data_IF_396308522066
#
_entry.id   IF_396308522066
#
_cell.length_a   1.000
_cell.length_b   1.000
_cell.length_c   1.000
_cell.angle_alpha   90.00
_cell.angle_beta   90.00
_cell.angle_gamma   90.00
#
_symmetry.space_group_name_H-M   'P 1'
#
loop_
_entity.id
_entity.type
_entity.pdbx_description
1 polymer ?
#
# COMPACT_ATOMS: atom_id res chain seq x y z
N UNK A 1 -31.12 5.52 19.28
CA UNK A 1 -30.30 5.14 18.71
C UNK A 1 -29.48 4.82 17.65
N UNK A 2 -28.88 6.15 17.55
CA UNK A 2 -28.30 6.19 15.98
C UNK A 2 -27.18 5.51 16.06
N UNK A 3 -27.07 4.32 14.61
CA UNK A 3 -26.25 3.35 15.18
C UNK A 3 -24.67 4.32 15.08
N UNK A 4 -23.51 3.87 15.34
CA UNK A 4 -22.01 4.16 15.30
C UNK A 4 -21.86 3.81 13.56
N UNK A 5 -21.77 5.47 12.84
CA UNK A 5 -21.45 4.63 11.29
C UNK A 5 -20.11 5.06 10.97
N UNK A 6 -19.18 5.12 12.31
CA UNK A 6 -18.08 5.26 12.53
C UNK A 6 -16.84 4.21 12.29
N UNK A 7 -17.52 2.87 11.96
CA UNK A 7 -16.18 1.70 12.25
C UNK A 7 -15.94 0.76 11.13
N UNK A 8 -16.46 1.29 9.73
CA UNK A 8 -16.18 0.61 8.32
C UNK A 8 -15.85 0.82 7.06
N UNK A 9 -14.60 1.47 7.25
CA UNK A 9 -13.60 1.80 6.49
C UNK A 9 -12.21 2.05 6.57
N UNK A 10 -12.11 1.08 8.12
CA UNK A 10 -10.07 1.14 7.54
C UNK A 10 -9.71 -0.20 7.23
N UNK A 11 -10.13 -0.33 6.18
CA UNK A 11 -9.37 -1.84 5.63
C UNK A 11 -7.51 -2.12 5.27
N UNK A 12 -7.14 -1.57 5.60
CA UNK A 12 -5.81 -1.37 5.91
C UNK A 12 -5.54 -1.22 7.62
N UNK A 13 -4.23 -2.03 8.00
CA UNK A 13 -3.65 -2.56 9.44
C UNK A 13 -2.37 -2.42 9.47
N UNK A 14 -1.30 -1.51 10.48
CA UNK A 14 -0.62 -1.68 11.17
C UNK A 14 -0.28 -3.08 11.74
N UNK A 15 0.83 -3.47 11.86
CA UNK A 15 1.23 -4.82 11.98
C UNK A 15 1.69 -4.40 13.28
N UNK A 16 1.42 -5.43 14.39
CA UNK A 16 1.40 -5.52 15.72
C UNK A 16 3.29 -5.73 16.11
N UNK A 17 3.61 -6.19 15.66
CA UNK A 17 5.05 -7.07 15.59
C UNK A 17 5.71 -6.31 14.86
N UNK A 18 5.71 -5.44 13.75
CA UNK A 18 5.84 -4.46 13.16
C UNK A 18 5.48 -3.18 12.74
N UNK A 19 5.20 -1.89 13.29
CA UNK A 19 4.93 -1.08 13.32
C UNK A 19 5.03 -0.45 11.80
N UNK A 20 5.69 -0.37 11.78
CA UNK A 20 6.20 -0.11 10.18
C UNK A 20 5.97 -0.51 9.65
N UNK A 21 4.48 -1.75 9.24
CA UNK A 21 4.18 -2.77 8.05
C UNK A 21 2.77 -2.46 8.26
N UNK A 22 2.88 -1.72 7.17
CA UNK A 22 0.74 -1.77 7.11
C UNK A 22 0.11 -2.73 5.77
N UNK A 23 -0.71 -3.56 6.25
CA UNK A 23 -1.46 -4.47 5.44
C UNK A 23 -2.47 -4.26 5.19
N UNK A 24 -3.16 -3.75 4.05
CA UNK A 24 -4.77 -3.93 3.46
C UNK A 24 -4.92 -4.78 2.90
N UNK A 25 -6.36 -5.07 2.80
CA UNK A 25 -6.96 -6.17 2.14
C UNK A 25 -8.70 -5.86 1.77
N UNK A 26 -9.14 -6.76 0.23
CA UNK A 26 -10.07 -6.40 -0.01
C UNK A 26 -10.59 -4.98 -0.70
N UNK A 27 -9.63 -4.10 -1.34
CA UNK A 27 -9.53 -2.89 -1.45
C UNK A 27 -10.61 -3.09 -3.10
N UNK A 28 -11.03 -2.40 -3.32
CA UNK A 28 -12.06 -1.90 -4.78
C UNK A 28 -11.98 -0.95 -5.64
N UNK A 29 -11.01 0.27 -4.69
CA UNK A 29 -11.20 1.59 -5.74
C UNK A 29 -9.75 2.08 -4.94
N UNK A 30 -9.49 3.02 -5.93
CA UNK A 30 -8.49 3.94 -5.47
C UNK A 30 -8.83 4.86 -4.12
N UNK A 31 -9.96 5.32 -4.28
CA UNK A 31 -10.94 6.05 -2.96
C UNK A 31 -10.76 5.36 -1.94
N UNK A 32 -10.95 3.95 -1.78
CA UNK A 32 -11.05 2.84 -0.48
C UNK A 32 -10.06 3.02 0.12
N UNK A 33 -8.53 2.81 -1.10
CA UNK A 33 -7.25 3.04 -0.80
C UNK A 33 -6.75 3.82 0.28
N UNK A 34 -7.11 5.05 -0.31
CA UNK A 34 -6.49 6.37 0.26
C UNK A 34 -6.89 6.38 1.74
N UNK A 35 -8.70 6.44 1.87
CA UNK A 35 -8.77 6.20 2.97
C UNK A 35 -8.53 5.33 3.91
N UNK A 36 -8.63 4.16 3.50
CA UNK A 36 -8.23 2.83 4.50
C UNK A 36 -6.57 3.59 4.94
N UNK A 37 -5.41 3.36 4.06
CA UNK A 37 -4.27 4.09 4.45
C UNK A 37 -4.44 5.30 5.44
N UNK A 38 -4.84 6.24 5.04
CA UNK A 38 -5.12 7.06 6.24
C UNK A 38 -5.79 7.36 7.38
N UNK A 39 -6.44 6.24 7.40
CA UNK A 39 -6.89 6.11 9.12
C UNK A 39 -5.68 4.53 9.47
N UNK A 40 -5.23 4.17 8.57
CA UNK A 40 -3.66 2.85 8.92
C UNK A 40 -2.61 3.70 9.26
N UNK A 41 -2.09 4.91 9.29
CA UNK A 41 -1.64 5.98 9.34
C UNK A 41 -1.75 6.88 10.56
N UNK A 42 -3.16 6.80 10.87
CA UNK A 42 -3.20 7.72 11.94
C UNK A 42 -3.20 6.55 13.61
N UNK A 43 -3.52 7.43 14.13
CA UNK A 43 -3.25 7.19 15.51
C UNK A 43 -4.46 6.76 16.34
N UNK A 44 -5.01 5.26 16.26
CA UNK A 44 -6.38 5.48 17.46
C UNK A 44 -5.85 5.45 18.61
N UNK A 45 -6.13 6.77 19.18
CA UNK A 45 -5.78 7.10 20.80
C UNK A 45 -7.12 6.74 20.83
N UNK A 46 -7.13 5.32 21.54
CA UNK A 46 -7.89 5.19 22.08
C UNK A 46 -7.95 6.01 23.83
N UNK A 47 -8.17 6.71 23.96
CA UNK A 47 -7.94 7.67 24.90
C UNK A 47 -8.65 6.77 26.31
N UNK A 48 -8.25 5.82 27.48
CA UNK A 48 -8.33 5.81 28.90
C UNK A 48 -8.12 7.57 29.17
N UNK A 49 -8.82 8.10 29.63
CA UNK A 49 -8.50 9.58 30.60
C UNK A 49 -7.46 9.37 31.48
N UNK A 50 -6.48 10.36 31.37
CA UNK A 50 -5.47 9.63 32.63
C UNK A 50 -3.87 9.94 32.08
N UNK A 51 -3.89 9.25 31.12
CA UNK A 51 -2.97 8.77 30.52
C UNK A 51 -2.03 9.47 29.12
N UNK A 52 -1.31 10.71 28.93
CA UNK A 52 -0.64 11.09 27.79
C UNK A 52 0.23 10.13 27.57
N UNK A 53 0.27 9.31 26.96
CA UNK A 53 1.83 8.86 25.91
C UNK A 53 1.70 9.15 24.55
N UNK A 54 1.75 10.13 24.50
CA UNK A 54 2.33 10.38 22.82
C UNK A 54 3.21 9.72 22.49
N UNK A 55 3.32 8.28 22.26
CA UNK A 55 3.93 7.35 21.08
C UNK A 55 3.47 7.68 19.72
N UNK A 56 4.50 8.65 19.05
CA UNK A 56 5.09 8.89 17.91
C UNK A 56 4.89 7.75 17.15
N UNK A 57 4.21 7.13 16.38
CA UNK A 57 3.95 6.16 15.61
C UNK A 57 5.31 6.13 14.36
N UNK A 58 5.92 5.21 14.24
CA UNK A 58 7.32 5.29 13.45
C UNK A 58 6.44 4.99 11.76
N UNK A 59 7.25 6.21 11.05
CA UNK A 59 7.00 6.26 9.99
C UNK A 59 6.49 4.76 9.08
N UNK A 60 5.59 5.01 8.07
CA UNK A 60 5.56 3.50 6.95
C UNK A 60 6.40 3.04 6.17
N UNK A 61 7.25 2.16 6.25
CA UNK A 61 8.19 1.93 5.08
C UNK A 61 7.95 0.45 4.09
N UNK A 62 7.25 -0.46 4.97
CA UNK A 62 6.53 -1.64 4.19
C UNK A 62 4.73 -1.51 4.19
N UNK A 63 4.59 -2.25 2.87
CA UNK A 63 3.17 -2.14 2.83
C UNK A 63 2.81 -3.25 2.11
N UNK A 64 2.10 -3.79 2.33
CA UNK A 64 1.49 -5.08 1.69
C UNK A 64 -0.12 -4.61 0.84
N UNK A 65 -0.94 -5.16 -0.16
CA UNK A 65 -2.02 -4.77 0.06
C UNK A 65 -2.36 -6.43 -0.99
N UNK A 66 -3.51 -7.18 -0.81
CA UNK A 66 -3.85 -8.76 -0.50
C UNK A 66 -5.43 -8.36 -1.32
N UNK A 67 -5.75 -9.32 -1.82
CA UNK A 67 -6.90 -9.71 -2.25
C UNK A 67 -7.60 -8.19 -2.62
N UNK A 68 -7.36 -7.53 -3.77
CA UNK A 68 -7.94 -6.25 -3.68
C UNK A 68 -8.44 -6.54 -6.00
N UNK A 69 -8.76 -4.94 -5.94
CA UNK A 69 -9.53 -5.35 -7.58
C UNK A 69 -9.71 -4.07 -7.70
N UNK A 70 -8.33 -3.27 -8.45
CA UNK A 70 -8.10 -1.94 -8.99
C UNK A 70 -8.31 -1.83 -10.30
N UNK A 71 -8.84 -1.22 -10.76
CA UNK A 71 -8.79 -0.98 -12.33
C UNK A 71 -7.14 -0.07 -12.69
N UNK A 72 -6.43 0.61 -12.01
CA UNK A 72 -5.07 0.65 -11.90
C UNK A 72 -4.43 1.13 -10.56
N UNK A 73 -2.96 1.31 -10.50
CA UNK A 73 -2.63 1.47 -9.00
C UNK A 73 -1.48 2.82 -9.34
N UNK A 74 -1.96 4.14 -9.30
CA UNK A 74 -0.47 5.09 -9.35
C UNK A 74 -0.04 4.72 -8.06
N UNK A 75 1.52 4.21 -8.22
CA UNK A 75 2.68 4.56 -7.43
C UNK A 75 3.35 5.43 -7.44
N UNK A 76 2.97 6.60 -8.07
CA UNK A 76 3.53 8.08 -7.32
C UNK A 76 3.00 8.98 -6.82
N UNK A 77 1.86 8.17 -5.91
CA UNK A 77 0.81 9.10 -5.00
C UNK A 77 2.23 9.20 -4.04
N UNK A 78 1.80 10.43 -2.98
CA UNK A 78 2.27 10.64 -2.27
C UNK A 78 2.67 9.95 -0.82
N UNK A 79 1.31 9.16 -0.73
CA UNK A 79 1.60 7.87 0.51
C UNK A 79 2.38 6.48 0.13
N UNK A 80 3.23 6.29 -0.94
CA UNK A 80 4.11 5.70 -1.14
C UNK A 80 5.17 6.29 -1.36
N UNK A 81 5.65 7.56 -0.77
CA UNK A 81 6.71 8.32 -0.71
C UNK A 81 7.52 7.42 0.89
N UNK A 82 8.90 6.92 0.70
CA UNK A 82 9.06 7.22 1.43
C UNK A 82 9.44 5.33 1.97
N UNK A 83 8.66 4.61 0.92
CA UNK A 83 8.33 3.28 1.06
C UNK A 83 9.49 2.53 0.88
N UNK A 84 10.11 1.82 1.44
CA UNK A 84 11.30 0.74 1.23
C UNK A 84 10.63 -0.71 0.36
N UNK A 85 9.70 -1.07 1.04
CA UNK A 85 9.41 -2.62 0.10
C UNK A 85 7.74 -2.42 -0.20
N UNK A 86 7.40 -2.72 -1.30
CA UNK A 86 5.87 -2.86 -1.37
C UNK A 86 5.66 -4.12 -2.04
N UNK A 87 4.44 -4.75 -1.62
CA UNK A 87 4.17 -6.20 -2.13
C UNK A 87 2.40 -6.14 -2.08
N UNK A 88 2.06 -5.92 -3.53
CA UNK A 88 0.90 -6.33 -3.97
C UNK A 88 0.73 -7.92 -4.35
N UNK A 89 -0.58 -8.86 -3.94
CA UNK A 89 -0.29 -9.71 -4.79
C UNK A 89 -1.87 -10.14 -4.25
N UNK A 90 -1.83 -11.54 -5.13
CA UNK A 90 -3.21 -12.37 -5.43
C UNK A 90 -4.25 -11.05 -5.77
N UNK A 91 -4.00 -9.83 -6.66
CA UNK A 91 -5.40 -8.60 -6.83
C UNK A 91 -5.53 -8.99 -8.66
N UNK A 92 -6.10 -7.90 -8.24
CA UNK A 92 -6.56 -7.97 -9.84
C UNK A 92 -6.37 -6.17 -10.36
N UNK A 93 -4.93 -6.27 -10.83
CA UNK A 93 -4.37 -4.69 -11.32
C UNK A 93 -3.79 -4.85 -12.45
N UNK A 94 -4.71 -4.47 -13.46
CA UNK A 94 -4.29 -4.50 -14.92
C UNK A 94 -3.16 -3.38 -15.15
N UNK A 95 -3.15 -2.04 -14.63
CA UNK A 95 -2.36 -1.30 -14.71
C UNK A 95 -1.91 -0.61 -13.91
N UNK A 96 -0.44 -0.53 -13.95
CA UNK A 96 0.38 0.24 -12.58
C UNK A 96 1.16 1.90 -13.59
N UNK A 97 0.89 2.59 -12.34
CA UNK A 97 0.77 4.21 -13.36
C UNK A 97 2.05 5.42 -12.17
N UNK A 98 2.47 6.08 -13.29
CA UNK A 98 3.28 6.34 -12.03
C UNK A 98 5.14 6.05 -11.76
N UNK A 99 5.85 6.94 -11.01
CA UNK A 99 6.75 6.08 -10.61
C UNK A 99 6.84 5.78 -9.65
N UNK A 100 7.96 4.78 -9.54
CA UNK A 100 7.94 3.80 -7.39
C UNK A 100 8.84 5.08 -6.94
N UNK A 101 9.11 5.18 -6.24
CA UNK A 101 9.68 6.45 -4.67
C UNK A 101 11.32 5.77 -4.85
N UNK A 102 12.28 6.72 -5.05
CA UNK A 102 13.63 6.09 -5.15
C UNK A 102 13.85 5.55 -4.08
N UNK A 103 13.18 5.12 -2.95
CA UNK A 103 13.79 4.76 -1.81
C UNK A 103 13.91 2.87 -1.80
N UNK A 104 12.55 2.52 -2.88
CA UNK A 104 12.23 1.63 -3.19
C UNK A 104 13.58 0.66 -3.01
N UNK A 105 13.32 -0.69 -2.28
CA UNK A 105 14.39 -2.19 -2.45
C UNK A 105 13.60 -2.92 -2.96
N UNK A 106 12.49 -3.52 -2.16
CA UNK A 106 12.07 -4.76 -2.52
C UNK A 106 10.70 -4.77 -3.27
N UNK A 107 10.09 -4.87 -4.51
CA UNK A 107 8.76 -5.11 -5.40
C UNK A 107 8.55 -6.13 -5.44
N UNK A 108 7.01 -6.92 -4.90
CA UNK A 108 6.83 -7.87 -5.02
C UNK A 108 5.42 -7.53 -5.75
N UNK A 109 5.04 -8.13 -7.35
CA UNK A 109 3.75 -7.33 -8.11
C UNK A 109 3.37 -8.25 -8.53
N UNK A 110 3.79 -9.73 -7.83
CA UNK A 110 3.01 -11.33 -8.49
C UNK A 110 1.72 -11.15 -8.54
N UNK A 111 1.03 -12.03 -9.59
CA UNK A 111 -0.35 -12.75 -9.12
C UNK A 111 -1.38 -11.68 -9.42
N UNK A 112 -0.98 -10.53 -9.99
CA UNK A 112 -1.86 -9.23 -10.29
C UNK A 112 -2.63 -9.16 -11.23
N UNK A 113 -2.93 -9.99 -12.40
CA UNK A 113 -3.25 -9.92 -13.67
C UNK A 113 -2.27 -8.69 -14.41
N UNK A 114 -1.21 -8.08 -14.21
CA UNK A 114 -0.60 -6.89 -14.68
C UNK A 114 -1.02 -6.88 -16.11
N UNK A 115 -1.40 -5.78 -17.35
CA UNK A 115 -0.91 -5.82 -18.31
C UNK A 115 -0.19 -4.95 -18.34
N UNK A 116 -0.36 -3.62 -18.08
CA UNK A 116 0.73 -2.20 -18.81
C UNK A 116 1.33 -1.90 -17.11
N UNK A 117 2.60 -1.50 -17.95
CA UNK A 117 3.37 -0.42 -16.36
C UNK A 117 3.32 0.60 -17.11
N UNK A 118 3.78 1.87 -16.44
CA UNK A 118 4.02 2.81 -16.79
C UNK A 118 5.59 2.71 -17.57
N UNK A 119 5.94 3.11 -18.06
CA UNK A 119 7.06 3.13 -19.09
C UNK A 119 8.42 3.75 -18.10
N UNK A 120 7.80 4.70 -17.22
CA UNK A 120 8.81 5.74 -16.48
C UNK A 120 9.20 4.69 -15.09
N UNK A 121 7.98 3.65 -14.72
CA UNK A 121 7.63 2.85 -12.99
C UNK A 121 8.98 3.08 -12.40
N UNK A 122 9.85 2.48 -13.15
CA UNK A 122 11.00 1.71 -12.62
C UNK A 122 12.52 2.69 -12.96
N UNK A 123 12.78 3.80 -13.53
CA UNK A 123 13.62 4.95 -14.17
C UNK A 123 14.14 5.56 -13.14
N UNK A 124 13.52 5.62 -11.81
CA UNK A 124 14.25 6.52 -10.84
C UNK A 124 14.52 5.45 -9.46
N UNK A 125 14.69 4.30 -9.25
CA UNK A 125 14.83 3.47 -8.38
C UNK A 125 16.13 2.66 -8.04
N UNK A 126 17.25 3.35 -7.99
CA UNK A 126 18.47 2.89 -8.02
C UNK A 126 18.97 1.43 -6.91
N UNK A 127 18.14 1.84 -6.02
CA UNK A 127 18.21 0.83 -4.28
C UNK A 127 17.66 -0.87 -4.59
N UNK A 128 16.67 -0.66 -5.93
CA UNK A 128 16.09 -1.79 -6.36
C UNK A 128 17.11 -3.36 -5.82
N UNK A 129 16.51 -4.07 -5.22
CA UNK A 129 17.72 -5.50 -5.00
C UNK A 129 16.46 -6.41 -5.46
N UNK A 130 15.22 -6.51 -5.05
CA UNK A 130 14.49 -7.83 -5.60
C UNK A 130 12.93 -6.63 -6.06
N UNK A 131 13.04 -7.45 -7.53
CA UNK A 131 11.59 -7.24 -8.18
C UNK A 131 11.11 -8.39 -8.56
N UNK A 132 9.58 -9.14 -8.28
CA UNK A 132 8.71 -9.97 -8.60
C UNK A 132 7.54 -10.05 -9.59
N UNK A 133 7.47 -9.91 -10.96
CA UNK A 133 6.22 -9.92 -11.49
C UNK A 133 5.99 -10.91 -12.15
N UNK A 134 5.95 -12.60 -11.76
CA UNK A 134 5.11 -13.18 -12.50
C UNK A 134 4.10 -13.35 -12.20
N UNK A 135 3.68 -14.35 -12.87
CA UNK A 135 2.10 -14.45 -12.64
C UNK A 135 1.60 -13.36 -13.23
N UNK A 136 1.40 -12.41 -13.96
CA UNK A 136 1.15 -11.70 -14.79
C UNK A 136 0.72 -11.89 -16.16
N UNK A 137 0.21 -10.86 -16.67
CA UNK A 137 -0.07 -10.99 -18.30
C UNK A 137 0.54 -9.70 -18.97
N UNK A 138 2.13 -9.61 -18.84
CA UNK A 138 2.17 -8.90 -18.92
C UNK A 138 3.06 -9.39 -20.42
N UNK A 139 2.93 -8.68 -21.94
CA UNK A 139 3.55 -8.84 -23.04
C UNK A 139 4.80 -8.47 -23.29
N UNK A 140 5.11 -7.47 -23.06
CA UNK A 140 6.76 -6.74 -22.89
C UNK A 140 7.65 -6.99 -21.54
N UNK A 141 8.39 -6.20 -21.45
CA UNK A 141 9.21 -6.07 -20.13
C UNK A 141 9.27 -4.75 -20.17
N UNK A 142 8.93 -4.29 -18.56
CA UNK A 142 8.69 -3.11 -18.41
C UNK A 142 10.25 -2.04 -18.82
#
# INVERSE_FOLDING_TARGET
PVPDQQTEFCLCKRVEADTATVVCCNIRTEFELKESLSCAFQKKETQLPGQQSVTKLPSVTALHILNSTLDKLDVGLNFFQGLIGLSVTQSHIPRILGKFPSSITCLNLTSNHLEEIDPMAFSEIPQLGYLDLSNNNLTHPP
#
